data_IF_572310603112
#
_entry.id   IF_572310603112
#
_cell.length_a   1.000
_cell.length_b   1.000
_cell.length_c   1.000
_cell.angle_alpha   90.00
_cell.angle_beta   90.00
_cell.angle_gamma   90.00
#
_symmetry.space_group_name_H-M   'P 1'
#
loop_
_entity.id
_entity.type
_entity.pdbx_description
1 polymer ?
#
# COMPACT_ATOMS: atom_id res chain seq x y z
N UNK A 1 -6.56 19.20 11.15
CA UNK A 1 -6.56 17.92 11.76
C UNK A 1 -8.23 17.82 12.03
N UNK A 2 -8.90 18.20 12.78
CA UNK A 2 -10.38 18.08 12.73
C UNK A 2 -11.22 17.23 11.30
N UNK A 3 -10.73 18.35 10.40
CA UNK A 3 -11.66 18.01 9.29
C UNK A 3 -10.74 16.70 8.22
N UNK A 4 -9.55 16.76 8.50
CA UNK A 4 -8.63 15.41 8.03
C UNK A 4 -9.26 14.35 8.69
N UNK A 5 -9.60 14.41 10.26
CA UNK A 5 -10.16 13.07 10.29
C UNK A 5 -11.46 12.59 9.99
N UNK A 6 -12.42 13.78 9.74
CA UNK A 6 -13.68 13.59 9.21
C UNK A 6 -13.63 12.88 7.29
N UNK A 7 -12.76 13.19 6.84
CA UNK A 7 -12.73 13.23 5.19
C UNK A 7 -11.75 12.36 4.93
N UNK A 8 -10.62 11.87 5.79
CA UNK A 8 -10.38 10.40 5.57
C UNK A 8 -10.94 8.63 5.72
N UNK A 9 -11.24 8.99 6.59
CA UNK A 9 -12.67 7.88 6.42
C UNK A 9 -13.72 7.88 5.52
N UNK A 10 -14.28 8.84 5.84
CA UNK A 10 -15.08 9.04 4.61
C UNK A 10 -14.13 8.90 3.06
N UNK A 11 -13.47 9.31 2.90
CA UNK A 11 -12.92 9.03 1.66
C UNK A 11 -12.06 7.49 1.43
N UNK A 12 -12.48 6.55 2.70
CA UNK A 12 -11.70 5.62 2.75
C UNK A 12 -13.16 4.76 2.51
N UNK A 13 -14.19 4.63 3.02
CA UNK A 13 -15.34 4.03 2.85
C UNK A 13 -15.97 4.16 1.61
N UNK A 14 -16.03 5.15 0.76
CA UNK A 14 -16.30 5.74 -0.23
C UNK A 14 -15.84 5.06 -1.05
N UNK A 15 -14.30 5.22 -1.09
CA UNK A 15 -13.64 4.33 -2.42
C UNK A 15 -13.64 2.95 -2.23
N UNK A 16 -13.21 2.47 -0.72
CA UNK A 16 -13.38 1.00 -0.98
C UNK A 16 -15.02 0.21 -0.96
N UNK A 17 -15.83 0.78 -0.54
CA UNK A 17 -17.39 0.86 -0.81
C UNK A 17 -17.37 0.80 -2.11
N UNK A 18 -17.35 1.36 -2.79
CA UNK A 18 -17.54 1.35 -4.30
C UNK A 18 -16.78 0.25 -5.16
N UNK A 19 -15.29 -0.12 -4.37
CA UNK A 19 -14.96 -0.90 -5.10
C UNK A 19 -15.54 -2.53 -5.13
N UNK A 20 -15.89 -2.84 -3.36
CA UNK A 20 -16.25 -3.84 -2.83
C UNK A 20 -17.53 -3.84 -4.15
N UNK A 21 -18.55 -2.71 -3.65
CA UNK A 21 -20.09 -2.71 -4.89
C UNK A 21 -19.79 -3.37 -6.22
N UNK A 22 -18.99 -2.81 -7.07
CA UNK A 22 -18.50 -3.18 -8.19
C UNK A 22 -17.89 -4.21 -8.50
N UNK A 23 -17.56 -5.18 -7.73
CA UNK A 23 -16.50 -6.85 -7.71
C UNK A 23 -16.89 -7.28 -8.59
N UNK A 24 -16.36 -7.96 -9.35
CA UNK A 24 -16.34 -8.89 -10.39
C UNK A 24 -16.88 -10.12 -9.52
N UNK A 25 -17.62 -11.33 -9.83
CA UNK A 25 -18.26 -12.48 -9.26
C UNK A 25 -16.81 -13.56 -9.66
N UNK A 26 -17.05 -14.95 -9.11
CA UNK A 26 -15.92 -15.89 -9.52
C UNK A 26 -15.82 -15.85 -10.92
N UNK A 27 -17.41 -16.49 -11.35
CA UNK A 27 -17.76 -17.33 -12.50
C UNK A 27 -17.31 -16.13 -13.57
N UNK A 28 -17.22 -14.43 -13.43
CA UNK A 28 -16.42 -13.25 -14.44
C UNK A 28 -15.23 -13.25 -14.38
N UNK A 29 -14.34 -13.95 -13.28
CA UNK A 29 -13.12 -13.60 -13.01
C UNK A 29 -12.49 -15.18 -13.69
N UNK A 30 -13.21 -16.18 -13.81
CA UNK A 30 -12.49 -17.20 -14.67
C UNK A 30 -12.97 -17.61 -15.68
N UNK A 31 -14.05 -16.48 -16.52
CA UNK A 31 -14.21 -16.52 -17.79
C UNK A 31 -13.67 -15.40 -18.15
N UNK A 32 -12.77 -14.16 -17.47
CA UNK A 32 -12.42 -13.06 -18.07
C UNK A 32 -11.66 -13.33 -19.53
N UNK A 33 -12.23 -12.66 -20.41
CA UNK A 33 -11.13 -11.86 -21.78
C UNK A 33 -10.27 -11.49 -21.41
N UNK A 34 -8.81 -12.54 -22.15
CA UNK A 34 -7.67 -11.45 -22.16
C UNK A 34 -7.30 -10.76 -22.35
N UNK A 35 -7.84 -10.01 -23.34
CA UNK A 35 -7.98 -8.52 -23.77
C UNK A 35 -8.06 -7.59 -22.66
N UNK A 36 -9.37 -7.89 -22.23
CA UNK A 36 -9.81 -7.06 -20.70
C UNK A 36 -9.08 -7.44 -19.50
N UNK A 37 -8.61 -8.58 -19.11
CA UNK A 37 -7.38 -8.67 -18.22
C UNK A 37 -5.99 -7.76 -18.55
N UNK A 38 -5.66 -7.41 -19.50
CA UNK A 38 -4.50 -7.00 -19.49
C UNK A 38 -4.92 -5.32 -19.58
N UNK A 39 -6.04 -4.74 -19.87
CA UNK A 39 -6.43 -3.77 -19.45
C UNK A 39 -6.68 -3.33 -18.07
N UNK A 40 -7.22 -4.65 -17.46
CA UNK A 40 -7.24 -3.80 -15.87
C UNK A 40 -6.12 -4.38 -14.97
N UNK A 41 -4.75 -4.50 -15.62
CA UNK A 41 -3.77 -4.90 -15.35
C UNK A 41 -2.84 -3.41 -15.61
N UNK A 42 -3.14 -3.11 -16.12
CA UNK A 42 -2.61 -1.09 -16.49
C UNK A 42 -3.37 -0.99 -15.46
N UNK A 43 -4.92 -0.75 -15.34
CA UNK A 43 -5.92 -0.14 -14.43
C UNK A 43 -5.08 -0.26 -12.60
N UNK A 44 -4.49 -1.30 -12.66
CA UNK A 44 -3.73 -1.73 -11.59
C UNK A 44 -2.41 -1.07 -11.41
N UNK A 45 -1.91 -1.14 -12.54
CA UNK A 45 -0.60 -0.04 -11.92
C UNK A 45 -0.47 1.05 -11.85
N UNK A 46 -1.60 1.26 -12.63
CA UNK A 46 -2.27 2.81 -11.77
C UNK A 46 -2.15 3.10 -10.22
N UNK A 47 -3.19 2.01 -10.07
CA UNK A 47 -3.36 1.57 -8.81
C UNK A 47 -2.54 1.53 -7.70
N UNK A 48 -1.02 0.75 -8.20
CA UNK A 48 0.26 1.14 -7.24
C UNK A 48 0.83 2.22 -7.69
N UNK A 49 1.23 2.46 -8.92
CA UNK A 49 1.76 4.25 -9.25
C UNK A 49 1.07 4.98 -7.75
N UNK A 50 -0.64 5.32 -8.06
CA UNK A 50 -0.96 6.31 -6.91
C UNK A 50 -0.60 5.86 -5.49
N UNK A 51 -0.38 4.72 -5.25
CA UNK A 51 -0.23 4.20 -3.82
C UNK A 51 1.63 4.44 -3.65
N UNK A 52 2.33 4.36 -4.55
CA UNK A 52 3.77 4.50 -4.17
C UNK A 52 3.99 5.89 -4.59
N UNK A 53 3.12 6.96 -4.72
CA UNK A 53 3.08 8.08 -5.11
C UNK A 53 2.75 8.85 -3.51
N UNK A 54 1.65 7.95 -3.38
CA UNK A 54 1.52 8.53 -1.55
C UNK A 54 2.24 8.25 -0.51
N UNK A 55 3.32 6.81 -0.81
CA UNK A 55 4.04 6.26 -0.18
C UNK A 55 5.15 7.48 -0.16
N UNK A 56 5.62 7.76 -1.18
CA UNK A 56 6.90 9.22 -1.11
C UNK A 56 6.15 10.13 -0.34
N UNK A 57 4.80 10.56 -0.49
CA UNK A 57 4.56 11.82 0.25
C UNK A 57 4.52 11.75 2.05
N UNK A 58 3.88 10.40 1.75
CA UNK A 58 4.00 9.79 3.82
C UNK A 58 5.33 9.52 4.03
N UNK A 59 6.29 8.59 3.67
CA UNK A 59 7.33 8.49 4.43
C UNK A 59 8.59 8.95 4.03
N UNK A 60 8.55 10.09 3.27
CA UNK A 60 9.58 10.93 2.83
C UNK A 60 9.06 12.64 2.87
N UNK A 61 8.53 12.88 1.79
CA UNK A 61 8.58 14.44 2.23
C UNK A 61 8.18 14.54 3.21
N UNK A 62 6.55 14.50 3.96
CA UNK A 62 6.32 15.00 5.16
C UNK A 62 7.08 14.66 6.04
N UNK A 63 7.40 13.76 6.48
CA UNK A 63 7.60 12.95 7.35
C UNK A 63 9.70 13.48 7.94
N UNK A 64 10.52 13.84 6.48
CA UNK A 64 11.40 14.98 6.18
C UNK A 64 11.06 16.18 6.85
N UNK A 65 9.92 16.81 6.01
CA UNK A 65 9.62 17.93 6.68
C UNK A 65 9.38 18.23 8.22
N UNK A 66 8.58 17.27 8.62
CA UNK A 66 8.45 17.43 10.09
C UNK A 66 9.61 17.43 10.64
N UNK A 67 10.63 16.28 10.53
CA UNK A 67 12.25 16.53 11.67
C UNK A 67 12.69 17.98 11.26
N UNK A 68 12.92 18.41 10.30
CA UNK A 68 13.09 19.93 10.05
C UNK A 68 12.38 20.72 10.47
N UNK A 69 10.95 20.61 11.06
CA UNK A 69 10.33 21.37 11.76
C UNK A 69 10.86 21.68 12.98
N UNK A 70 10.99 20.09 13.49
CA UNK A 70 11.60 19.79 14.98
C UNK A 70 12.88 20.72 15.71
N UNK A 71 13.51 21.32 13.98
CA UNK A 71 14.88 22.03 14.71
C UNK A 71 14.40 23.21 15.03
N UNK A 72 13.40 23.57 14.40
CA UNK A 72 13.48 25.21 14.22
C UNK A 72 12.02 25.68 15.44
N UNK A 73 11.24 24.87 16.40
CA UNK A 73 10.56 25.29 17.38
C UNK A 73 10.42 24.35 18.38
N UNK A 74 10.26 24.93 19.51
CA UNK A 74 9.66 23.99 20.83
C UNK A 74 8.39 23.60 20.66
N UNK A 75 7.63 22.81 21.17
CA UNK A 75 6.49 22.66 20.91
C UNK A 75 5.44 22.70 21.73
N UNK A 76 4.28 23.60 21.47
CA UNK A 76 3.12 23.89 22.85
C UNK A 76 2.57 22.98 22.52
N UNK A 77 2.35 21.97 21.75
CA UNK A 77 1.51 20.95 21.54
C UNK A 77 1.62 19.51 20.81
N UNK A 78 1.29 18.15 20.56
CA UNK A 78 1.04 17.07 19.38
C UNK A 78 0.78 17.73 18.39
N UNK A 79 0.11 18.77 18.31
CA UNK A 79 -0.98 18.99 16.72
C UNK A 79 0.32 20.36 16.26
N UNK A 80 0.89 20.16 16.03
CA UNK A 80 1.72 21.07 15.02
C UNK A 80 1.37 20.89 13.44
N UNK A 81 1.73 22.77 12.75
CA UNK A 81 1.39 22.80 11.37
C UNK A 81 1.91 21.31 10.51
N UNK A 82 3.06 20.72 10.78
CA UNK A 82 3.57 19.59 10.55
C UNK A 82 2.83 18.06 10.29
N UNK A 83 2.95 18.00 11.77
CA UNK A 83 2.07 16.82 12.41
C UNK A 83 0.67 16.27 11.84
N UNK A 84 -0.04 17.75 11.78
CA UNK A 84 -1.45 18.04 11.10
C UNK A 84 -1.12 17.42 9.53
N UNK A 85 -0.12 17.52 8.90
CA UNK A 85 -0.30 17.02 7.45
C UNK A 85 0.00 15.68 7.35
N UNK A 86 1.17 15.05 8.12
CA UNK A 86 2.15 14.21 8.06
C UNK A 86 0.98 12.71 8.43
N UNK A 87 0.59 12.80 9.42
CA UNK A 87 -0.33 11.74 10.31
C UNK A 87 -1.65 11.74 10.36
N UNK A 88 -2.47 12.94 9.97
CA UNK A 88 -3.63 12.91 9.79
C UNK A 88 -3.86 13.23 8.22
N UNK A 89 -3.01 13.61 8.02
CA UNK A 89 -3.28 13.95 5.98
C UNK A 89 -2.37 12.92 5.22
N UNK A 90 -1.17 12.88 5.19
CA UNK A 90 -0.60 12.16 4.08
C UNK A 90 -0.31 10.58 4.53
N UNK A 91 -0.45 10.12 5.62
CA UNK A 91 -0.57 8.57 6.44
C UNK A 91 -2.00 8.21 6.23
N UNK A 92 -2.91 8.50 6.48
CA UNK A 92 -4.36 7.98 5.97
C UNK A 92 -4.56 7.69 4.39
N UNK A 93 -3.87 9.35 3.86
CA UNK A 93 -3.63 8.98 2.40
C UNK A 93 -3.45 7.65 1.91
N UNK A 94 -1.64 7.62 2.02
CA UNK A 94 -1.38 6.23 1.44
C UNK A 94 -2.00 4.79 2.08
N UNK A 95 -2.42 4.63 3.40
CA UNK A 95 -3.57 3.91 3.87
C UNK A 95 -4.43 3.38 2.76
N UNK A 96 -5.23 4.78 2.69
CA UNK A 96 -6.93 4.61 1.83
C UNK A 96 -5.96 4.12 0.56
N UNK A 97 -5.18 4.47 -0.06
CA UNK A 97 -4.70 4.18 -1.63
C UNK A 97 -4.54 2.57 -1.49
N UNK A 98 -3.57 2.51 -0.31
CA UNK A 98 -2.84 0.74 -0.38
C UNK A 98 -3.75 -0.44 -0.39
N UNK A 99 -5.10 0.17 0.98
CA UNK A 99 -6.22 -0.72 1.16
C UNK A 99 -6.93 -0.71 -0.41
N UNK A 100 -7.28 0.35 -1.23
CA UNK A 100 -7.48 0.43 -2.36
C UNK A 100 -7.08 -0.15 -3.76
N UNK A 101 -5.72 -0.56 -3.56
CA UNK A 101 -5.11 -1.11 -4.62
C UNK A 101 -5.33 -2.65 -4.23
N UNK A 102 -5.31 -3.12 -3.33
CA UNK A 102 -4.91 -4.54 -2.47
C UNK A 102 -6.74 -5.01 -2.92
N UNK A 103 -7.41 -3.91 -2.94
CA UNK A 103 -9.21 -4.52 -2.90
C UNK A 103 -9.05 -4.68 -4.46
N UNK A 104 -8.60 -3.63 -5.42
CA UNK A 104 -8.44 -4.03 -6.68
C UNK A 104 -8.37 -5.12 -7.60
N UNK A 105 -7.07 -5.06 -6.61
CA UNK A 105 -6.33 -6.59 -7.51
C UNK A 105 -7.53 -7.73 -7.07
N UNK A 106 -7.50 -8.51 -5.90
CA UNK A 106 -8.28 -9.32 -4.90
C UNK A 106 -9.82 -8.82 -5.83
N UNK A 107 -10.42 -8.29 -6.29
CA UNK A 107 -11.79 -8.30 -7.45
C UNK A 107 -11.78 -8.44 -8.73
N UNK A 108 -10.66 -7.54 -9.47
CA UNK A 108 -11.18 -7.40 -10.62
C UNK A 108 -9.76 -8.39 -11.51
N UNK A 109 -8.95 -9.16 -11.15
CA UNK A 109 -7.76 -9.50 -11.36
C UNK A 109 -7.63 -11.30 -10.56
N UNK A 110 -8.03 -12.16 -12.01
CA UNK A 110 -8.24 -13.44 -11.74
C UNK A 110 -6.96 -14.27 -10.69
N UNK A 111 -5.51 -13.72 -11.30
CA UNK A 111 -4.52 -14.05 -9.91
C UNK A 111 -4.57 -13.72 -8.38
N UNK A 112 -4.90 -12.93 -8.21
CA UNK A 112 -4.92 -12.19 -7.25
C UNK A 112 -6.45 -12.93 -6.28
N UNK A 113 -7.55 -12.76 -7.50
CA UNK A 113 -8.74 -13.05 -6.52
C UNK A 113 -8.74 -14.28 -6.18
N UNK A 114 -8.09 -15.39 -6.29
CA UNK A 114 -7.89 -17.15 -6.01
C UNK A 114 -7.02 -17.07 -4.95
N UNK A 115 -6.27 -16.45 -4.66
CA UNK A 115 -5.62 -16.36 -3.06
C UNK A 115 -4.75 -14.86 -2.20
N UNK A 116 -4.15 -14.89 -1.56
CA UNK A 116 -3.41 -13.87 -1.04
C UNK A 116 -2.12 -14.01 -1.41
N UNK A 117 -1.99 -13.16 -2.15
CA UNK A 117 -0.34 -12.70 -2.69
C UNK A 117 -0.21 -11.97 -1.57
N UNK A 118 1.22 -12.87 -0.90
CA UNK A 118 1.84 -12.43 0.10
C UNK A 118 2.91 -11.38 -0.84
N UNK A 119 3.79 -11.15 -1.48
CA UNK A 119 4.45 -9.96 -1.82
C UNK A 119 3.43 -8.75 -1.91
N UNK A 120 2.41 -9.24 -2.68
CA UNK A 120 1.68 -7.59 -2.57
C UNK A 120 0.89 -6.96 -0.72
N UNK A 121 0.91 -8.14 -0.49
CA UNK A 121 0.06 -8.03 1.38
C UNK A 121 1.50 -6.94 1.92
N UNK A 122 2.55 -7.56 1.95
CA UNK A 122 3.76 -7.06 2.62
C UNK A 122 4.07 -5.65 1.62
N UNK A 123 3.84 -5.49 0.44
CA UNK A 123 4.40 -4.26 -0.16
C UNK A 123 2.72 -3.31 0.36
N UNK A 124 2.26 -3.61 0.55
CA UNK A 124 1.18 -2.60 1.14
C UNK A 124 1.42 -2.73 3.03
N UNK A 125 1.56 -3.38 3.63
CA UNK A 125 1.62 -3.48 5.14
C UNK A 125 2.67 -2.52 5.47
N UNK A 126 4.01 -3.01 4.38
CA UNK A 126 5.50 -2.42 5.09
C UNK A 126 5.53 -0.93 5.52
N UNK A 127 4.74 -0.12 4.52
CA UNK A 127 5.04 1.18 5.04
C UNK A 127 3.72 1.67 6.09
N UNK A 128 2.51 0.66 6.66
CA UNK A 128 2.05 0.96 7.62
C UNK A 128 3.22 0.75 9.51
N UNK A 129 3.88 0.01 8.80
CA UNK A 129 4.84 -1.03 10.12
C UNK A 129 5.69 0.45 10.56
N UNK A 130 5.81 1.55 9.68
CA UNK A 130 6.39 2.72 10.46
C UNK A 130 5.62 3.59 10.78
N UNK A 131 4.12 3.21 11.38
CA UNK A 131 3.50 3.93 12.27
C UNK A 131 3.36 3.75 13.72
N UNK A 132 4.19 2.56 14.61
CA UNK A 132 4.44 2.00 15.85
C UNK A 132 6.03 3.27 15.84
N UNK A 133 7.01 2.98 15.06
CA UNK A 133 7.87 3.78 15.06
C UNK A 133 7.69 5.36 15.47
N UNK A 134 7.04 6.10 14.14
CA UNK A 134 6.76 7.73 14.43
C UNK A 134 5.60 7.90 15.71
N UNK A 135 4.97 6.82 15.84
CA UNK A 135 4.28 7.03 17.42
C UNK A 135 4.88 6.70 18.59
N UNK A 136 5.80 6.08 18.62
CA UNK A 136 7.09 5.61 19.30
C UNK A 136 7.84 7.12 19.91
N UNK A 137 8.33 7.78 18.44
CA UNK A 137 9.26 8.56 18.65
C UNK A 137 8.80 9.73 18.93
N UNK A 138 7.37 9.93 18.80
CA UNK A 138 6.38 11.48 19.33
C UNK A 138 6.73 10.82 20.98
N UNK A 139 6.09 10.14 21.41
CA UNK A 139 5.99 9.28 23.04
C UNK A 139 7.47 9.30 23.50
N UNK A 140 8.25 8.85 23.00
CA UNK A 140 9.72 9.52 23.18
C UNK A 140 10.33 10.94 24.07
N UNK A 141 9.76 11.63 22.93
CA UNK A 141 9.49 13.31 22.90
C UNK A 141 9.19 13.93 24.23
N UNK A 142 8.01 13.24 24.35
CA UNK A 142 6.96 13.45 25.49
C UNK A 142 7.27 12.84 26.94
N UNK A 143 7.93 12.05 27.03
CA UNK A 143 8.16 11.38 29.00
C UNK A 143 9.77 11.13 28.49
N UNK A 144 11.06 11.90 27.92
CA UNK A 144 12.27 11.47 28.48
C UNK A 144 13.14 10.64 29.19
N UNK A 145 12.58 9.36 28.69
CA UNK A 145 13.06 8.08 28.43
C UNK A 145 14.51 7.85 27.44
N UNK A 146 15.50 6.99 28.52
CA UNK A 146 16.51 6.75 27.44
C UNK A 146 16.64 5.87 26.50
N UNK A 147 17.54 6.27 25.26
CA UNK A 147 17.42 5.56 23.95
C UNK A 147 17.65 3.93 24.38
N UNK A 148 18.18 3.18 25.18
CA UNK A 148 18.33 1.79 25.24
C UNK A 148 16.93 0.75 25.19
N UNK A 149 15.48 1.48 25.90
CA UNK A 149 14.38 1.11 25.12
C UNK A 149 14.05 1.78 24.42
N UNK A 150 14.29 2.78 23.37
CA UNK A 150 13.71 3.44 22.72
C UNK A 150 14.20 3.33 20.91
N UNK A 151 15.61 2.92 20.96
CA UNK A 151 16.15 2.85 20.04
C UNK A 151 15.97 1.54 19.23
N UNK A 152 16.08 0.24 19.67
CA UNK A 152 15.96 -0.69 19.30
C UNK A 152 15.29 -1.15 18.70
N UNK A 153 14.11 -1.04 19.54
CA UNK A 153 12.21 -1.70 18.97
C UNK A 153 11.90 -0.31 17.16
N UNK A 154 12.34 0.68 17.82
CA UNK A 154 12.41 1.78 16.67
C UNK A 154 13.08 1.62 15.30
N UNK A 155 14.15 1.24 15.23
CA UNK A 155 14.99 0.83 14.32
C UNK A 155 14.13 -0.22 13.07
N UNK A 156 13.09 -1.57 13.80
CA UNK A 156 13.36 -2.25 13.01
C UNK A 156 12.02 -1.68 12.64
N UNK A 157 11.39 -1.01 12.29
CA UNK A 157 10.02 -0.78 11.25
C UNK A 157 10.50 -0.18 10.44
N UNK A 158 11.77 0.78 10.37
CA UNK A 158 12.64 1.22 9.14
C UNK A 158 12.80 0.19 8.14
N UNK A 159 13.31 -1.05 8.94
CA UNK A 159 13.85 -2.22 8.40
C UNK A 159 12.84 -2.91 7.69
N UNK A 160 11.78 -3.19 8.01
CA UNK A 160 10.29 -3.69 7.86
C UNK A 160 9.80 -2.62 6.22
N UNK A 161 9.89 -1.53 6.65
CA UNK A 161 9.58 -0.35 5.29
C UNK A 161 10.61 -0.92 4.43
N UNK A 162 12.26 -0.96 4.85
CA UNK A 162 12.87 -1.23 3.43
C UNK A 162 12.99 -2.46 3.03
N UNK A 163 12.29 -4.06 3.39
CA UNK A 163 11.72 -4.99 3.21
C UNK A 163 10.67 -5.08 2.50
N UNK A 164 9.69 -3.80 2.63
CA UNK A 164 8.42 -3.59 2.02
C UNK A 164 8.51 -3.15 -0.05
N UNK A 165 9.84 -2.43 0.15
CA UNK A 165 10.47 -1.81 -1.52
C UNK A 165 10.77 -3.53 -1.97
N UNK A 166 11.36 -4.47 -1.14
CA UNK A 166 11.79 -6.18 -2.25
C UNK A 166 10.65 -6.57 -2.72
N UNK A 167 9.62 -6.36 -1.79
CA UNK A 167 8.28 -7.04 -1.81
C UNK A 167 7.29 -6.67 -3.50
N UNK A 168 7.91 -5.12 -3.36
CA UNK A 168 7.36 -4.83 -5.10
C UNK A 168 8.25 -5.23 -5.92
N UNK A 169 9.61 -6.15 -5.98
CA UNK A 169 9.86 -7.00 -6.86
C UNK A 169 9.23 -8.02 -7.01
N UNK A 170 8.41 -8.55 -6.11
CA UNK A 170 7.68 -9.86 -6.08
C UNK A 170 6.05 -9.65 -6.87
N UNK A 171 5.92 -8.56 -6.49
CA UNK A 171 4.69 -7.62 -7.01
C UNK A 171 5.07 -7.90 -8.62
N UNK A 172 5.87 -7.16 -9.20
CA UNK A 172 6.18 -6.99 -10.35
C UNK A 172 6.55 -8.18 -10.94
N UNK A 173 7.41 -9.57 -10.32
CA UNK A 173 6.96 -10.95 -11.06
C UNK A 173 6.18 -10.97 -11.33
N UNK A 174 4.72 -11.54 -10.40
CA UNK A 174 3.67 -11.67 -10.49
C UNK A 174 3.01 -11.17 -11.72
N UNK A 175 3.36 -9.65 -11.73
CA UNK A 175 2.48 -8.97 -12.77
C UNK A 175 3.14 -9.52 -14.25
N UNK A 176 4.36 -9.62 -14.02
CA UNK A 176 4.98 -10.00 -15.49
C UNK A 176 4.97 -11.81 -16.07
N UNK A 177 5.16 -12.43 -14.99
CA UNK A 177 4.54 -13.70 -15.33
C UNK A 177 3.25 -14.09 -15.73
N UNK A 178 1.99 -13.22 -15.42
CA UNK A 178 0.51 -13.17 -16.03
C UNK A 178 0.54 -12.97 -17.51
N UNK A 179 1.49 -11.99 -18.00
CA UNK A 179 1.83 -11.10 -18.79
C UNK A 179 1.75 -12.03 -19.77
N UNK A 180 3.09 -12.88 -19.31
CA UNK A 180 4.15 -13.94 -20.12
C UNK A 180 2.65 -15.29 -20.74
N UNK A 181 2.00 -16.06 -19.47
CA UNK A 181 0.95 -16.35 -19.87
C UNK A 181 0.17 -16.00 -20.57
N UNK A 182 -0.70 -14.82 -20.09
CA UNK A 182 -1.37 -14.55 -21.15
C UNK A 182 -1.00 -14.33 -22.54
N UNK A 183 0.04 -13.83 -22.80
CA UNK A 183 0.94 -13.77 -24.56
C UNK A 183 0.66 -15.18 -24.74
N UNK A 184 1.14 -16.24 -24.26
CA UNK A 184 1.33 -17.52 -24.71
C UNK A 184 -0.19 -18.39 -24.95
N UNK A 185 -1.31 -17.94 -24.14
CA UNK A 185 -2.55 -18.05 -24.79
C UNK A 185 -3.16 -17.58 -25.63
N UNK A 186 -2.52 -16.40 -26.23
CA UNK A 186 -2.75 -15.56 -27.06
C UNK A 186 -2.38 -15.92 -28.78
N UNK A 187 -1.02 -15.80 -28.33
CA UNK A 187 -0.56 -15.85 -29.42
C UNK A 187 0.21 -17.54 -29.91
N UNK A 188 0.88 -18.45 -28.78
CA UNK A 188 1.33 -19.74 -28.40
C UNK A 188 0.46 -20.64 -28.36
N UNK A 189 -1.19 -20.57 -28.87
CA UNK A 189 -2.63 -21.48 -28.39
C UNK A 189 -1.72 -22.13 -27.46
N UNK A 190 -1.37 -22.01 -26.05
CA UNK A 190 -1.17 -22.63 -25.08
C UNK A 190 -2.73 -23.08 -24.20
N UNK A 191 -2.81 -23.90 -23.48
CA UNK A 191 -3.54 -24.27 -22.52
C UNK A 191 -4.14 -22.91 -21.46
N UNK A 192 -5.56 -22.84 -21.42
CA UNK A 192 -5.90 -21.63 -20.72
C UNK A 192 -5.38 -22.24 -19.16
N UNK A 193 -4.97 -23.06 -18.84
CA UNK A 193 -4.52 -24.06 -17.57
C UNK A 193 -3.76 -23.27 -16.97
N UNK A 194 -2.58 -23.14 -17.98
CA UNK A 194 -1.44 -22.20 -17.56
C UNK A 194 -1.44 -20.89 -16.64
N UNK A 195 -2.97 -20.14 -16.99
CA UNK A 195 -3.37 -19.21 -16.06
C UNK A 195 -3.85 -19.31 -14.50
N UNK A 196 -4.20 -20.63 -13.97
CA UNK A 196 -4.03 -20.85 -13.40
C UNK A 196 -3.27 -21.67 -12.42
N UNK A 197 -1.44 -21.60 -12.98
CA UNK A 197 -0.60 -21.81 -12.42
C UNK A 197 0.12 -21.02 -11.65
N UNK A 198 -0.11 -20.45 -9.86
CA UNK A 198 -0.07 -19.41 -9.65
C UNK A 198 1.38 -19.67 -9.00
N UNK A 199 2.53 -18.88 -9.16
CA UNK A 199 3.65 -18.77 -8.32
C UNK A 199 2.97 -18.34 -7.13
N UNK A 200 2.45 -19.03 -6.64
CA UNK A 200 2.42 -18.55 -4.53
C UNK A 200 2.96 -18.92 -3.93
N UNK A 201 4.35 -18.51 -3.54
CA UNK A 201 5.14 -18.15 -2.51
C UNK A 201 4.27 -17.85 -1.38
#
# INVERSE_FOLDING_TARGET
>A
WRVHMAIMPLFALVTWGWILKTRDTKEQLDNLDPKLEIKRYFYYMMWLGVYIFGVYWGGSFFTEQDASWHQVIIRDTSFTPSHVVVFYGSFPMYIVCGVATYLYAMTRLPLFSRGISFPLVMAIAGPLMILPNVGLNEWGHAFWFMEELFSAPLHWGFVVLGWAGLFQGGVAAQIITRYSNLTDVVWNNQSKEILNNRIVA
#
